data_IF_287955102079
#
_entry.id   IF_287955102079
#
_cell.length_a   1.000
_cell.length_b   1.000
_cell.length_c   1.000
_cell.angle_alpha   90.00
_cell.angle_beta   90.00
_cell.angle_gamma   90.00
#
_symmetry.space_group_name_H-M   'P 1'
#
loop_
_entity.id
_entity.type
_entity.pdbx_description
1 polymer ?
#
# COMPACT_ATOMS: atom_id res chain seq x y z
N UNK A 1 -29.58 -12.17 -16.09
CA UNK A 1 -27.69 -13.00 -15.64
C UNK A 1 -26.71 -11.84 -15.72
N UNK A 2 -25.84 -11.07 -14.94
CA UNK A 2 -24.96 -10.39 -14.97
C UNK A 2 -24.06 -10.62 -15.97
N UNK A 3 -23.57 -10.55 -17.01
CA UNK A 3 -22.60 -10.62 -17.46
C UNK A 3 -21.23 -10.51 -16.83
N UNK A 4 -20.80 -11.91 -16.56
CA UNK A 4 -19.27 -11.53 -15.73
C UNK A 4 -18.23 -10.75 -16.50
N UNK A 5 -18.44 -9.44 -15.73
CA UNK A 5 -17.11 -8.58 -16.68
C UNK A 5 -15.42 -9.26 -16.39
N UNK A 6 -14.56 -9.24 -17.21
CA UNK A 6 -13.16 -9.42 -16.85
C UNK A 6 -12.99 -9.08 -15.07
N UNK A 7 -12.29 -10.40 -14.81
CA UNK A 7 -11.54 -9.38 -13.59
C UNK A 7 -10.92 -8.74 -13.49
N UNK A 8 -11.04 -7.70 -12.46
CA UNK A 8 -10.07 -6.86 -12.24
C UNK A 8 -8.70 -6.84 -11.56
N UNK A 9 -7.81 -5.85 -11.51
CA UNK A 9 -6.58 -5.81 -10.63
C UNK A 9 -6.99 -5.12 -9.98
N UNK A 10 -6.72 -5.24 -9.08
CA UNK A 10 -7.15 -4.73 -7.67
C UNK A 10 -5.83 -4.06 -6.68
N UNK A 11 -5.37 -3.32 -6.71
CA UNK A 11 -3.92 -2.79 -5.75
C UNK A 11 -4.61 -1.95 -4.18
N UNK A 12 -4.47 -2.92 -3.39
CA UNK A 12 -5.42 -2.56 -2.31
C UNK A 12 -4.43 -1.65 -1.05
N UNK A 13 -3.87 -0.54 -1.15
CA UNK A 13 -2.64 0.05 0.22
C UNK A 13 -3.52 0.57 1.04
N UNK A 14 -2.79 0.07 2.29
CA UNK A 14 -3.20 0.28 3.63
C UNK A 14 -1.98 0.72 4.32
N UNK A 15 -2.14 1.74 5.54
CA UNK A 15 -1.06 1.23 6.85
C UNK A 15 -1.26 0.68 7.52
N UNK A 16 -2.07 0.04 7.61
CA UNK A 16 -2.70 -1.53 8.69
C UNK A 16 -3.28 -2.39 8.02
N UNK A 17 -2.91 -3.81 8.27
CA UNK A 17 -4.40 -4.86 7.86
C UNK A 17 -3.51 -6.17 9.15
N UNK A 18 -4.54 -6.86 9.45
CA UNK A 18 -4.60 -8.19 9.95
C UNK A 18 -3.97 -9.13 9.10
N UNK A 19 -3.08 -10.01 9.67
CA UNK A 19 -2.48 -10.09 10.93
C UNK A 19 -1.23 -9.36 10.93
N UNK A 20 -0.50 -8.52 9.65
CA UNK A 20 0.32 -7.84 9.89
C UNK A 20 1.02 -6.73 10.92
N UNK A 21 0.03 -5.82 10.67
CA UNK A 21 -0.22 -4.73 11.56
C UNK A 21 -1.41 -4.16 12.45
N UNK A 22 -1.58 -3.73 13.41
CA UNK A 22 -2.69 -3.14 13.76
C UNK A 22 -2.48 -2.08 14.62
N UNK A 23 -3.20 -1.03 14.73
CA UNK A 23 -3.30 -0.30 15.82
C UNK A 23 -4.87 0.08 16.14
N UNK A 24 -5.93 0.04 15.20
CA UNK A 24 -7.03 0.29 14.53
C UNK A 24 -7.94 -0.46 14.02
N UNK A 25 -9.48 -0.06 13.75
CA UNK A 25 -10.34 -0.73 13.29
C UNK A 25 -9.96 -1.07 11.43
N UNK A 26 -9.31 0.05 11.05
CA UNK A 26 -8.72 0.29 10.06
C UNK A 26 -8.15 -1.10 9.32
N UNK A 27 -7.44 -1.83 10.34
CA UNK A 27 -6.54 -3.27 10.02
C UNK A 27 -7.77 -4.07 9.80
N UNK A 28 -8.74 -3.89 10.59
CA UNK A 28 -9.46 -5.54 10.19
C UNK A 28 -10.33 -5.23 8.90
N UNK A 29 -10.71 -3.65 8.36
CA UNK A 29 -11.24 -3.87 7.28
C UNK A 29 -10.27 -3.83 5.57
N UNK A 30 -9.06 -3.55 5.93
CA UNK A 30 -8.17 -4.09 5.36
C UNK A 30 -7.75 -5.41 5.11
N UNK A 31 -7.49 -5.95 5.89
CA UNK A 31 -6.91 -7.62 6.05
C UNK A 31 -8.23 -8.15 5.48
N UNK A 32 -9.73 -7.97 5.86
CA UNK A 32 -10.92 -8.75 5.33
C UNK A 32 -11.12 -8.32 4.02
N UNK A 33 -11.57 -6.90 3.36
CA UNK A 33 -11.82 -6.56 2.22
C UNK A 33 -11.17 -7.15 0.77
N UNK A 34 -9.98 -6.53 0.66
CA UNK A 34 -9.30 -7.83 -0.26
C UNK A 34 -8.88 -9.22 -0.32
N UNK A 35 -9.89 -10.02 0.79
CA UNK A 35 -9.87 -11.46 0.74
C UNK A 35 -11.26 -11.70 -0.17
N UNK A 36 -12.72 -10.77 0.40
CA UNK A 36 -13.59 -10.69 -0.72
C UNK A 36 -13.53 -10.66 -1.76
N UNK A 37 -12.70 -9.58 -2.26
CA UNK A 37 -12.45 -9.41 -3.82
C UNK A 37 -11.79 -10.63 -4.69
N UNK A 38 -10.64 -11.34 -3.71
CA UNK A 38 -9.89 -12.24 -4.43
C UNK A 38 -11.60 -13.69 -4.67
N UNK A 39 -11.95 -13.92 -3.57
CA UNK A 39 -13.20 -14.59 -3.59
C UNK A 39 -14.10 -14.46 -5.02
N UNK A 40 -14.32 -12.91 -5.34
CA UNK A 40 -15.42 -12.90 -6.50
C UNK A 40 -14.48 -12.92 -7.53
N UNK A 41 -13.40 -13.20 -7.31
CA UNK A 41 -12.51 -13.52 -8.36
C UNK A 41 -11.23 -12.72 -9.19
N UNK A 42 -11.25 -11.24 -8.39
CA UNK A 42 -10.70 -10.70 -9.28
C UNK A 42 -9.04 -10.78 -8.37
N UNK A 43 -8.02 -10.56 -9.15
CA UNK A 43 -6.73 -10.74 -8.83
C UNK A 43 -6.07 -9.28 -7.97
N UNK A 44 -5.80 -9.54 -6.78
CA UNK A 44 -5.38 -8.71 -5.70
C UNK A 44 -4.47 -8.97 -5.00
N UNK A 45 -3.86 -7.55 -5.06
CA UNK A 45 -2.61 -6.93 -4.76
C UNK A 45 -3.00 -6.25 -2.98
N UNK A 46 -2.47 -6.90 -1.88
CA UNK A 46 -2.73 -6.15 -0.48
C UNK A 46 -1.60 -5.70 -0.44
N UNK A 47 -1.42 -4.11 -0.19
CA UNK A 47 0.54 -3.44 0.27
C UNK A 47 0.29 -2.44 1.14
N UNK A 48 1.12 -3.25 1.96
CA UNK A 48 1.39 -2.11 3.41
C UNK A 48 3.25 -2.08 3.61
N UNK A 49 3.01 -0.71 4.33
CA UNK A 49 4.44 -0.95 4.72
C UNK A 49 5.08 -2.06 5.49
N UNK A 50 6.66 -2.30 5.56
CA UNK A 50 6.95 -3.22 5.81
C UNK A 50 8.04 -2.58 7.44
N UNK A 51 6.42 -3.07 7.92
CA UNK A 51 6.93 -2.50 9.80
C UNK A 51 7.54 -3.31 10.69
N UNK A 52 8.32 -3.87 11.67
CA UNK A 52 8.81 -4.22 12.34
C UNK A 52 8.22 -5.38 12.55
N UNK A 53 6.71 -4.78 12.63
CA UNK A 53 5.59 -5.99 13.56
C UNK A 53 5.37 -6.96 12.37
N UNK A 54 5.75 -7.03 10.89
CA UNK A 54 5.27 -7.55 9.79
C UNK A 54 6.30 -9.09 9.90
N UNK A 55 7.48 -8.65 10.34
CA UNK A 55 8.47 -9.49 10.18
C UNK A 55 7.71 -10.52 11.26
N UNK A 56 7.31 -9.95 12.19
CA UNK A 56 6.60 -11.33 13.60
C UNK A 56 5.53 -11.79 13.30
N UNK A 57 4.91 -11.45 12.43
CA UNK A 57 3.41 -12.25 11.92
C UNK A 57 3.70 -13.59 11.30
N UNK A 58 4.85 -14.03 11.22
CA UNK A 58 4.89 -15.45 11.13
C UNK A 58 5.16 -15.36 9.55
N UNK A 59 4.32 -14.47 8.77
CA UNK A 59 4.70 -14.55 7.36
C UNK A 59 6.36 -14.98 6.52
N UNK A 60 6.16 -15.65 5.84
CA UNK A 60 7.34 -15.68 5.37
C UNK A 60 6.90 -14.58 3.92
N UNK A 61 7.92 -13.31 4.06
CA UNK A 61 8.03 -12.69 2.55
C UNK A 61 9.15 -12.85 2.09
N UNK A 62 9.04 -12.93 0.65
CA UNK A 62 10.46 -12.85 -0.46
C UNK A 62 10.71 -11.79 -0.94
N UNK A 63 12.23 -11.71 -1.22
CA UNK A 63 12.55 -9.89 -2.00
C UNK A 63 11.66 -9.93 -3.31
N UNK A 64 11.17 -9.40 -3.81
CA UNK A 64 11.03 -8.64 -5.41
C UNK A 64 11.41 -7.96 -6.44
N UNK A 65 11.82 -6.57 -5.46
CA UNK A 65 12.48 -6.16 -6.47
C UNK A 65 12.85 -4.54 -5.30
N UNK A 66 13.74 -3.80 -5.50
CA UNK A 66 13.87 -2.50 -5.01
C UNK A 66 13.86 -1.85 -6.07
N UNK A 67 12.91 -0.65 -5.56
CA UNK A 67 12.76 0.57 -6.57
C UNK A 67 13.61 1.59 -6.14
N UNK A 68 13.94 1.97 -6.97
CA UNK A 68 14.31 3.95 -6.86
C UNK A 68 13.18 4.90 -6.03
N UNK A 69 13.38 5.50 -5.59
CA UNK A 69 12.14 6.44 -5.00
C UNK A 69 12.31 8.05 -5.26
N UNK A 70 11.98 8.94 -6.17
CA UNK A 70 12.61 10.42 -5.43
C UNK A 70 11.68 10.75 -4.50
N UNK A 71 12.28 11.81 -3.61
CA UNK A 71 11.92 12.15 -2.36
C UNK A 71 12.22 13.81 -1.95
N UNK A 72 11.93 14.41 -1.88
CA UNK A 72 12.46 15.94 -1.79
C UNK A 72 14.19 16.36 -1.45
N UNK A 73 14.10 14.67 -0.17
CA UNK A 73 15.56 14.67 0.79
C UNK A 73 16.08 14.20 -0.51
N UNK A 74 16.38 13.58 -1.07
CA UNK A 74 16.72 12.61 -2.45
C UNK A 74 16.18 11.26 -3.04
N UNK A 75 17.58 10.62 -3.51
CA UNK A 75 16.74 9.03 -4.13
C UNK A 75 16.77 7.97 -2.66
N UNK A 76 15.44 7.82 -2.45
CA UNK A 76 15.63 6.33 -1.55
C UNK A 76 15.33 5.08 -2.24
N UNK A 77 15.48 4.20 -1.28
CA UNK A 77 15.45 2.44 -2.24
C UNK A 77 14.00 2.13 -1.36
N UNK A 78 12.92 2.04 -2.16
CA UNK A 78 12.20 0.76 -1.30
C UNK A 78 12.09 -0.41 -2.02
N UNK A 79 12.49 -1.43 -0.48
CA UNK A 79 12.45 -2.72 -0.86
C UNK A 79 11.24 -3.57 -1.05
N UNK A 80 10.67 -3.74 -1.99
CA UNK A 80 9.55 -4.48 -1.85
C UNK A 80 9.50 -5.96 -2.04
N UNK A 81 8.62 -6.47 -1.02
CA UNK A 81 8.72 -8.37 -0.69
C UNK A 81 7.28 -8.65 -0.78
N UNK A 82 6.94 -10.19 -1.01
CA UNK A 82 5.75 -10.74 -1.36
C UNK A 82 5.60 -11.67 -0.34
N UNK A 83 4.60 -11.89 0.05
CA UNK A 83 3.71 -13.11 0.96
C UNK A 83 2.44 -13.34 -0.47
N UNK A 84 2.48 -14.61 -0.09
CA UNK A 84 1.05 -15.14 -0.85
C UNK A 84 0.37 -16.02 0.61
N UNK A 85 -1.05 -15.24 0.52
CA UNK A 85 -1.91 -16.12 1.52
C UNK A 85 -2.92 -16.67 0.70
N UNK A 86 -3.54 -17.80 1.42
CA UNK A 86 -4.41 -19.13 1.06
C UNK A 86 -5.57 -18.13 1.06
N UNK A 87 -6.49 -17.93 0.13
CA UNK A 87 -8.53 -17.72 0.44
C UNK A 87 -9.29 -18.24 -0.12
N UNK A 88 -9.83 -19.64 0.56
CA UNK A 88 -10.30 -20.34 -0.25
C UNK A 88 -9.61 -21.51 -1.31
N UNK A 89 -9.73 -21.48 -2.45
CA UNK A 89 -9.14 -22.06 -3.49
C UNK A 89 -8.24 -21.50 -4.63
N UNK A 90 -7.98 -19.94 -3.98
CA UNK A 90 -7.62 -19.04 -4.23
C UNK A 90 -6.22 -18.66 -3.07
N UNK A 91 -5.10 -17.34 -3.97
CA UNK A 91 -4.28 -17.14 -3.64
C UNK A 91 -4.53 -15.15 -3.30
N UNK A 92 -4.41 -14.93 -2.53
CA UNK A 92 -3.81 -13.26 -2.53
C UNK A 92 -2.22 -13.03 -2.56
N UNK A 93 -1.78 -12.25 -3.31
CA UNK A 93 -0.65 -11.81 -2.71
C UNK A 93 -0.56 -10.48 -1.91
N UNK A 94 0.30 -10.44 -0.78
CA UNK A 94 0.41 -9.58 0.10
C UNK A 94 2.32 -9.26 -0.34
N UNK A 95 2.25 -7.81 -0.42
CA UNK A 95 3.53 -6.85 -0.10
C UNK A 95 3.50 -6.00 0.16
N UNK A 96 4.93 -5.50 0.69
CA UNK A 96 5.28 -5.01 1.43
C UNK A 96 6.32 -3.85 1.13
N UNK A 97 5.92 -2.58 1.32
CA UNK A 97 7.31 -1.67 0.89
C UNK A 97 8.20 -1.30 2.29
N UNK A 98 9.60 -1.56 2.13
CA UNK A 98 10.54 -1.73 3.42
C UNK A 98 11.30 0.01 3.26
N UNK A 99 11.69 0.14 3.89
CA UNK A 99 12.69 1.13 4.37
C UNK A 99 13.18 1.64 5.56
N UNK A 100 13.98 1.22 6.18
CA UNK A 100 14.63 0.10 7.69
C UNK A 100 14.50 1.78 8.64
N UNK A 101 14.79 2.90 7.89
CA UNK A 101 14.86 4.13 8.82
C UNK A 101 13.58 5.03 9.01
N UNK A 102 12.51 4.62 8.15
CA UNK A 102 11.01 4.82 8.51
C UNK A 102 9.99 3.71 8.60
N UNK A 103 10.07 2.17 8.49
CA UNK A 103 9.54 1.40 9.02
C UNK A 103 9.36 0.23 10.22
N UNK A 104 11.39 0.17 10.41
CA UNK A 104 12.10 -0.86 11.06
C UNK A 104 11.89 -0.03 12.71
N UNK A 105 10.39 0.50 13.20
CA UNK A 105 10.83 1.36 14.20
C UNK A 105 9.30 -0.02 14.99
N UNK A 106 9.47 0.59 16.59
CA UNK A 106 9.19 -0.04 17.58
C UNK A 106 7.40 0.16 17.60
N UNK A 107 6.74 1.36 17.06
CA UNK A 107 5.39 1.76 16.75
C UNK A 107 5.67 1.56 15.35
N UNK A 108 3.96 1.84 14.96
CA UNK A 108 3.66 2.26 13.15
C UNK A 108 3.58 3.41 13.07
N UNK A 109 3.09 4.32 14.09
CA UNK A 109 2.95 6.19 14.01
C UNK A 109 3.28 6.79 15.09
N UNK A 110 4.01 5.91 16.50
CA UNK A 110 4.49 6.62 17.27
C UNK A 110 4.77 5.63 18.59
N UNK A 111 6.06 5.84 19.08
CA UNK A 111 6.84 5.88 20.53
C UNK A 111 6.84 6.31 21.62
N UNK A 112 5.93 5.59 22.77
CA UNK A 112 6.04 5.92 23.83
C UNK A 112 4.75 7.10 24.38
N UNK A 113 3.79 7.28 22.86
CA UNK A 113 3.26 7.81 23.31
C UNK A 113 3.05 9.34 22.51
N UNK A 114 4.10 9.41 21.53
CA UNK A 114 4.48 11.02 21.00
C UNK A 114 4.84 10.18 19.48
N UNK A 115 3.93 11.03 18.77
CA UNK A 115 4.13 10.87 16.92
C UNK A 115 5.49 10.84 16.67
N UNK A 116 6.02 10.15 15.58
CA UNK A 116 7.46 10.57 15.00
C UNK A 116 6.96 11.63 14.37
N UNK A 117 7.79 12.68 14.31
CA UNK A 117 8.14 14.07 13.59
C UNK A 117 8.01 13.80 12.35
N UNK A 118 8.45 12.71 11.75
CA UNK A 118 8.83 12.48 10.47
C UNK A 118 7.22 11.48 9.67
N UNK A 119 6.28 11.46 10.48
CA UNK A 119 5.60 10.78 9.65
C UNK A 119 5.01 11.03 8.28
N UNK A 120 5.09 12.42 8.06
CA UNK A 120 4.68 13.20 7.04
C UNK A 120 5.75 12.31 5.53
N UNK A 121 6.92 12.56 5.91
CA UNK A 121 8.05 12.09 4.85
C UNK A 121 7.97 10.40 4.82
N UNK A 122 7.55 10.01 5.62
CA UNK A 122 7.64 8.44 5.99
C UNK A 122 6.13 7.80 4.65
N UNK A 123 5.04 8.13 5.07
CA UNK A 123 3.90 8.79 4.44
C UNK A 123 3.72 8.54 2.95
N UNK A 124 4.61 10.06 2.83
CA UNK A 124 5.06 10.24 1.42
C UNK A 124 5.58 9.57 0.78
N UNK A 125 6.78 9.12 1.04
CA UNK A 125 7.69 8.10 0.30
C UNK A 125 7.18 6.94 0.66
N UNK A 126 6.19 6.03 1.43
CA UNK A 126 5.25 5.04 1.50
C UNK A 126 4.24 5.11 0.07
N UNK A 127 3.48 6.50 -0.51
CA UNK A 127 2.72 6.45 -1.37
C UNK A 127 3.67 6.70 -2.77
N UNK A 128 4.96 7.84 -3.06
CA UNK A 128 5.46 7.56 -4.02
C UNK A 128 6.41 5.82 -4.47
N UNK A 129 6.41 5.04 -3.48
CA UNK A 129 6.97 4.02 -3.59
C UNK A 129 5.66 3.25 -4.48
N UNK A 130 4.57 3.22 -3.74
CA UNK A 130 3.20 2.50 -4.19
C UNK A 130 2.84 2.66 -5.76
N UNK A 131 3.71 3.90 -5.83
CA UNK A 131 3.42 4.45 -7.57
C UNK A 131 4.45 3.59 -8.47
N UNK A 132 5.69 3.84 -7.63
CA UNK A 132 6.65 3.15 -8.35
C UNK A 132 6.82 1.84 -8.53
N UNK A 133 5.65 1.16 -7.58
CA UNK A 133 5.27 -0.52 -7.75
C UNK A 133 4.29 -0.75 -8.53
N UNK A 134 3.24 0.07 -8.87
CA UNK A 134 2.70 -0.15 -9.80
C UNK A 134 2.93 0.29 -11.40
N UNK A 135 3.91 0.60 -11.42
CA UNK A 135 4.80 0.99 -12.51
C UNK A 135 5.71 -0.45 -13.15
N UNK A 136 6.58 -1.00 -12.12
CA UNK A 136 7.20 -2.06 -12.34
C UNK A 136 6.16 -3.28 -12.40
N UNK A 137 4.99 -3.24 -11.73
CA UNK A 137 3.72 -4.04 -12.04
C UNK A 137 3.25 -4.23 -13.52
N UNK A 138 3.16 -3.50 -13.99
CA UNK A 138 2.57 -3.05 -15.53
C UNK A 138 4.11 -3.50 -16.38
N UNK A 139 5.12 -3.13 -16.16
CA UNK A 139 6.26 -3.28 -17.18
C UNK A 139 7.05 -4.38 -16.84
N UNK A 140 6.85 -5.18 -15.55
CA UNK A 140 8.05 -6.40 -15.87
C UNK A 140 7.28 -7.58 -15.35
N UNK A 141 5.68 -7.38 -14.74
CA UNK A 141 5.01 -8.57 -14.50
C UNK A 141 3.65 -8.12 -15.29
N UNK A 142 3.69 -7.35 -16.11
CA UNK A 142 2.52 -7.36 -17.43
C UNK A 142 1.18 -7.28 -17.05
N UNK A 143 1.26 -6.30 -15.31
CA UNK A 143 0.01 -6.57 -14.47
C UNK A 143 -0.25 -4.96 -14.18
N UNK A 144 -1.04 -4.84 -15.13
CA UNK A 144 -1.90 -3.05 -15.15
C UNK A 144 -2.51 -2.93 -14.11
N UNK A 145 -2.32 -1.94 -13.07
CA UNK A 145 -3.65 -1.55 -11.86
C UNK A 145 -4.79 -1.02 -12.36
N UNK A 146 -5.86 -1.35 -12.56
CA UNK A 146 -7.42 -1.28 -12.84
C UNK A 146 -7.57 -0.81 -12.00
N UNK A 147 -7.80 -0.47 -10.81
CA UNK A 147 -8.02 -0.27 -9.30
C UNK A 147 -7.06 -0.50 -8.19
N UNK A 148 -6.54 1.59 -7.70
CA UNK A 148 -5.74 1.73 -7.21
C UNK A 148 -6.71 2.07 -5.60
N UNK A 149 -7.32 1.25 -4.25
CA UNK A 149 -7.55 1.77 -3.60
C UNK A 149 -7.19 1.77 -2.10
N UNK A 150 -7.40 3.17 -2.14
CA UNK A 150 -6.49 3.74 -0.48
C UNK A 150 -7.05 3.85 0.38
N UNK A 151 -6.40 3.89 1.76
CA UNK A 151 -7.38 3.60 3.14
C UNK A 151 -6.37 4.99 3.67
N UNK A 152 -7.31 5.44 4.07
CA UNK A 152 -7.13 6.72 5.15
C UNK A 152 -5.88 7.75 4.56
N UNK A 153 -5.48 8.48 5.21
CA UNK A 153 -4.23 9.98 4.90
C UNK A 153 -3.18 9.09 4.36
N UNK A 154 -2.91 8.14 5.19
CA UNK A 154 -1.25 7.42 5.01
C UNK A 154 -0.99 7.06 3.33
N UNK A 155 -1.94 6.77 2.69
CA UNK A 155 -2.05 6.62 1.27
C UNK A 155 -2.83 7.42 0.54
N UNK A 156 -3.68 8.73 0.65
CA UNK A 156 -4.26 9.20 0.22
C UNK A 156 -3.50 10.35 -0.88
N UNK A 157 -2.36 10.79 -0.85
CA UNK A 157 -1.04 11.70 -1.70
C UNK A 157 -0.87 10.68 -2.76
N UNK A 158 -0.83 8.94 -3.11
CA UNK A 158 -1.01 8.21 -4.16
C UNK A 158 -2.10 9.01 -5.33
N UNK A 159 -3.40 9.32 -4.67
CA UNK A 159 -4.81 9.91 -5.55
C UNK A 159 -3.97 11.61 -6.25
N UNK A 160 -3.52 12.24 -5.35
CA UNK A 160 -2.92 13.46 -5.49
C UNK A 160 -1.82 13.20 -7.13
N UNK A 161 -0.90 12.22 -6.51
CA UNK A 161 0.46 12.16 -7.40
C UNK A 161 -0.32 11.75 -8.85
N UNK A 162 -1.38 10.93 -8.65
CA UNK A 162 -1.80 10.29 -10.54
C UNK A 162 -2.68 11.26 -10.97
N UNK A 163 -2.99 12.51 -10.47
CA UNK A 163 -3.42 13.49 -10.80
C UNK A 163 -2.85 14.77 -10.97
N UNK A 164 -1.71 14.76 -10.89
CA UNK A 164 -0.42 16.02 -10.69
C UNK A 164 1.12 15.42 -11.32
N UNK A 165 2.13 15.24 -10.25
CA UNK A 165 3.20 14.55 -11.28
C UNK A 165 3.25 13.23 -11.86
N UNK A 166 2.34 12.66 -12.01
CA UNK A 166 2.25 11.53 -12.28
C UNK A 166 1.24 11.21 -13.93
N UNK A 167 0.58 12.19 -14.01
CA UNK A 167 -0.67 12.55 -14.81
C UNK A 167 -0.51 12.13 -16.09
N UNK A 168 1.28 12.43 -16.77
CA UNK A 168 1.48 11.74 -17.89
C UNK A 168 1.78 10.63 -18.14
N UNK A 169 2.22 9.82 -17.04
CA UNK A 169 2.81 8.03 -17.15
C UNK A 169 1.64 7.06 -17.78
N UNK A 170 2.03 6.38 -18.92
CA UNK A 170 0.84 5.75 -19.84
C UNK A 170 0.85 4.57 -18.89
N UNK A 171 1.39 3.91 -18.13
CA UNK A 171 1.14 2.90 -17.33
C UNK A 171 0.31 3.05 -16.00
N UNK A 172 -0.30 4.57 -15.41
CA UNK A 172 -1.05 4.78 -14.80
C UNK A 172 -2.32 5.75 -15.16
N UNK A 173 -2.24 5.90 -16.55
CA UNK A 173 -3.90 6.74 -17.36
C UNK A 173 -4.79 5.85 -17.23
N UNK A 174 -4.78 4.59 -16.77
CA UNK A 174 -6.00 3.88 -17.56
C UNK A 174 -6.61 3.39 -15.56
N UNK A 175 -5.80 3.64 -14.55
CA UNK A 175 -6.21 3.65 -13.64
C UNK A 175 -7.21 4.51 -12.76
N UNK A 176 -8.00 3.91 -11.67
CA UNK A 176 -9.09 4.19 -10.80
C UNK A 176 -8.70 4.37 -9.65
N UNK A 177 -9.08 5.44 -8.87
CA UNK A 177 -8.42 5.27 -7.41
C UNK A 177 -9.84 5.73 -6.71
N UNK A 178 -9.95 4.59 -5.84
CA UNK A 178 -11.14 4.41 -4.42
C UNK A 178 -9.92 5.58 -3.66
N UNK A 179 -10.85 6.50 -2.63
CA UNK A 179 -9.90 6.76 -1.10
C UNK A 179 -11.66 6.32 -0.36
N UNK A 180 -10.89 5.38 0.62
CA UNK A 180 -11.54 5.03 1.93
C UNK A 180 -11.02 5.97 2.61
N UNK A 181 -11.98 6.49 3.98
CA UNK A 181 -11.59 6.89 4.95
C UNK A 181 -12.43 6.37 6.78
N UNK A 182 -11.79 5.72 7.35
CA UNK A 182 -12.08 5.07 7.81
C UNK A 182 -12.52 5.83 9.55
N UNK A 183 -11.22 6.50 9.48
CA UNK A 183 -11.61 7.45 10.77
C UNK A 183 -11.51 9.38 10.46
N UNK A 184 -12.17 9.97 10.31
CA UNK A 184 -12.19 11.83 9.94
C UNK A 184 -11.78 12.58 11.01
N UNK A 185 -11.70 11.92 12.00
CA UNK A 185 -10.49 12.40 13.25
C UNK A 185 -9.14 12.22 13.36
N UNK A 186 -8.90 11.70 11.97
CA UNK A 186 -7.46 11.41 11.75
C UNK A 186 -6.94 11.97 10.29
N UNK A 187 -6.28 13.00 10.00
CA UNK A 187 -6.47 13.70 9.19
C UNK A 187 -5.10 14.00 8.13
N UNK A 188 -3.80 13.78 8.99
CA UNK A 188 -2.73 13.90 8.60
C UNK A 188 -2.31 15.44 8.36
N UNK A 189 -2.67 16.02 9.33
CA UNK A 189 -2.26 17.27 10.15
C UNK A 189 -0.58 17.39 10.20
N UNK A 190 -0.09 18.16 9.42
CA UNK A 190 1.34 18.40 9.78
C UNK A 190 1.73 19.77 9.54
N UNK A 191 2.45 20.26 10.30
CA UNK A 191 3.00 21.75 10.20
C UNK A 191 3.18 22.12 8.63
N UNK A 192 3.49 23.35 8.79
CA UNK A 192 3.75 24.04 7.34
C UNK A 192 4.90 24.25 7.49
N UNK A 193 5.55 23.97 6.54
CA UNK A 193 7.27 24.80 6.47
C UNK A 193 7.54 26.72 6.17
#
# INVERSE_FOLDING_TARGET
VVKRSRPFNLLVAASEAIPYAKTGGLADVAGALPQEFVKLGHDVILLLPRYREVNRSGGTFTPVVTLPVQTPMGMLNAVVEEALVPVGERRMRVWTIGHDSYFDRTGLYQEAGVDYPDNLERFAFFCRAIIETMVYLQRERQWATDFLHLHDWQTALCAVYLKTTEAGRAELSATKTVLTLHNIGYQGLFPGS
#
